data_IF_518355147216
#
_entry.id   IF_518355147216
#
_cell.length_a   1.000
_cell.length_b   1.000
_cell.length_c   1.000
_cell.angle_alpha   90.00
_cell.angle_beta   90.00
_cell.angle_gamma   90.00
#
_symmetry.space_group_name_H-M   'P 1'
#
loop_
_entity.id
_entity.type
_entity.pdbx_description
1 polymer ?
#
# COMPACT_ATOMS: atom_id res chain seq x y z
N UNK A 1 -16.43 24.50 -54.10
CA UNK A 1 -15.73 25.42 -53.23
C UNK A 1 -16.31 24.61 -52.05
N UNK A 2 -15.29 24.12 -51.31
CA UNK A 2 -15.72 23.11 -50.16
C UNK A 2 -16.07 23.93 -49.48
N UNK A 3 -17.20 23.57 -48.48
CA UNK A 3 -17.89 23.63 -47.12
C UNK A 3 -16.91 23.14 -46.22
N UNK A 4 -15.75 23.73 -45.41
CA UNK A 4 -15.34 22.91 -44.86
C UNK A 4 -16.22 23.20 -43.08
N UNK A 5 -16.80 22.36 -43.22
CA UNK A 5 -17.79 22.46 -41.72
C UNK A 5 -17.10 22.27 -40.24
N UNK A 6 -16.60 22.81 -39.47
CA UNK A 6 -15.40 23.08 -38.44
C UNK A 6 -16.23 22.04 -37.56
N UNK A 7 -16.16 20.99 -36.83
CA UNK A 7 -16.77 20.16 -36.28
C UNK A 7 -16.00 20.64 -35.02
N UNK A 8 -16.26 21.43 -33.88
CA UNK A 8 -15.45 22.01 -33.01
C UNK A 8 -16.31 20.66 -31.98
N UNK A 9 -15.58 19.67 -32.13
CA UNK A 9 -15.79 18.63 -31.19
C UNK A 9 -14.37 19.18 -30.22
N UNK A 10 -14.90 20.16 -29.20
CA UNK A 10 -14.45 20.32 -27.36
C UNK A 10 -14.71 19.32 -26.42
N UNK A 11 -13.41 18.53 -26.96
CA UNK A 11 -12.86 17.68 -26.24
C UNK A 11 -13.12 18.09 -24.48
N UNK A 12 -14.35 17.49 -23.82
CA UNK A 12 -13.95 17.39 -22.35
C UNK A 12 -12.89 17.10 -22.37
N UNK A 13 -11.81 17.87 -22.37
CA UNK A 13 -10.82 17.16 -21.20
C UNK A 13 -11.43 17.36 -19.53
N UNK A 14 -11.90 16.45 -19.15
CA UNK A 14 -11.90 15.98 -17.46
C UNK A 14 -10.81 15.90 -17.37
N UNK A 15 -10.18 17.18 -16.43
CA UNK A 15 -9.31 16.61 -15.31
C UNK A 15 -9.42 15.90 -14.19
N UNK A 16 -9.41 14.36 -15.13
CA UNK A 16 -9.38 13.29 -13.65
C UNK A 16 -8.05 13.21 -13.18
N UNK A 17 -7.42 14.47 -12.39
CA UNK A 17 -6.45 14.57 -12.11
C UNK A 17 -6.70 13.52 -10.49
N UNK A 18 -6.80 12.00 -10.67
CA UNK A 18 -6.76 11.52 -9.74
C UNK A 18 -5.84 10.45 -9.63
N UNK A 19 -4.71 11.24 -9.19
CA UNK A 19 -3.25 10.51 -8.40
C UNK A 19 -2.86 11.94 -7.20
N UNK A 20 -2.25 11.01 -6.31
CA UNK A 20 -1.45 11.99 -5.22
C UNK A 20 0.09 12.32 -5.99
N UNK A 21 0.45 12.63 -6.95
CA UNK A 21 1.60 13.21 -7.76
C UNK A 21 1.40 14.65 -7.55
N UNK A 22 2.29 15.54 -6.93
CA UNK A 22 2.68 17.10 -6.70
C UNK A 22 3.93 16.98 -7.47
N UNK A 23 3.96 17.93 -8.74
CA UNK A 23 5.23 18.37 -8.72
C UNK A 23 6.51 19.07 -8.29
N UNK A 24 7.28 18.74 -8.08
CA UNK A 24 8.65 19.79 -7.51
C UNK A 24 9.00 18.47 -5.95
N UNK A 25 9.41 19.29 -5.27
CA UNK A 25 10.02 18.33 -3.61
C UNK A 25 8.66 18.31 -2.93
N UNK A 26 8.62 17.16 -1.90
CA UNK A 26 7.92 17.09 -0.86
C UNK A 26 8.07 18.28 0.20
N UNK A 27 6.85 18.54 0.19
CA UNK A 27 7.10 20.20 1.02
C UNK A 27 7.20 19.64 2.55
N UNK A 28 7.75 20.87 3.34
CA UNK A 28 8.46 20.56 4.51
C UNK A 28 7.55 20.68 5.37
N UNK A 29 7.15 19.83 6.30
CA UNK A 29 6.19 19.70 7.70
C UNK A 29 7.07 19.44 8.79
N UNK A 30 5.86 20.53 9.88
CA UNK A 30 6.96 20.65 11.00
C UNK A 30 6.58 19.33 11.97
N UNK A 31 7.86 18.26 12.49
CA UNK A 31 7.61 17.34 12.91
C UNK A 31 7.00 18.03 14.36
N UNK A 32 6.05 16.82 15.04
CA UNK A 32 5.76 17.10 16.37
C UNK A 32 7.01 17.49 17.50
N UNK A 33 6.69 18.41 17.84
CA UNK A 33 7.84 18.54 19.28
C UNK A 33 7.62 17.65 20.46
N UNK A 34 9.08 17.66 21.22
CA UNK A 34 9.17 16.65 22.38
C UNK A 34 8.52 15.27 21.89
N UNK A 35 8.74 14.93 20.64
CA UNK A 35 8.20 13.51 20.71
C UNK A 35 8.70 12.34 20.75
N UNK A 36 8.12 11.30 21.89
CA UNK A 36 8.57 9.75 22.50
C UNK A 36 8.02 9.21 21.27
N UNK A 37 9.18 8.05 20.41
CA UNK A 37 8.58 7.17 19.91
C UNK A 37 8.29 5.82 20.42
N UNK A 38 8.81 5.71 22.08
CA UNK A 38 8.35 4.76 22.82
C UNK A 38 7.00 4.35 23.12
N UNK A 39 6.31 6.03 23.32
CA UNK A 39 4.55 5.71 23.82
C UNK A 39 3.88 5.80 22.53
N UNK A 40 4.19 6.02 20.84
CA UNK A 40 3.85 5.79 19.86
C UNK A 40 3.68 4.13 19.81
N UNK A 41 4.46 3.56 20.26
CA UNK A 41 4.05 2.02 20.29
C UNK A 41 2.46 1.38 20.33
N UNK A 42 2.71 0.31 19.97
CA UNK A 42 1.80 -0.86 19.69
C UNK A 42 1.19 -0.34 18.33
N UNK A 43 -0.59 -1.15 18.68
CA UNK A 43 -1.57 -1.07 17.25
C UNK A 43 -2.25 0.67 17.55
N UNK A 44 -2.36 0.42 16.32
CA UNK A 44 -3.22 2.00 15.59
C UNK A 44 -4.38 1.85 15.03
N UNK A 45 -5.46 2.05 14.69
CA UNK A 45 -6.28 1.87 13.88
C UNK A 45 -6.48 3.30 12.94
N UNK A 46 -6.37 3.35 11.20
CA UNK A 46 -6.03 4.03 10.45
C UNK A 46 -7.96 4.41 10.42
N UNK A 47 -7.87 5.77 10.45
CA UNK A 47 -9.17 6.10 10.24
C UNK A 47 -9.57 7.37 9.51
N UNK A 48 -8.78 7.78 8.41
CA UNK A 48 -8.69 8.32 7.27
C UNK A 48 -6.96 8.53 6.40
N UNK A 49 -7.19 8.64 5.37
CA UNK A 49 -5.59 8.07 4.27
C UNK A 49 -6.18 8.49 3.41
N UNK A 50 -4.94 8.66 2.76
CA UNK A 50 -5.31 9.79 1.48
C UNK A 50 -4.80 8.44 0.21
N UNK A 51 -5.99 8.51 -0.58
CA UNK A 51 -6.94 7.87 -1.36
C UNK A 51 -6.18 6.45 -1.49
N UNK A 52 -7.10 5.99 -1.06
CA UNK A 52 -7.34 4.28 -0.38
C UNK A 52 -8.90 3.89 -0.17
N UNK A 53 -8.80 2.53 -1.21
CA UNK A 53 -9.99 1.74 -1.28
C UNK A 53 -10.20 0.97 -0.09
N UNK A 54 -8.94 0.63 0.64
CA UNK A 54 -9.03 -0.64 1.61
C UNK A 54 -10.04 -0.11 3.07
N UNK A 55 -9.99 -1.10 4.02
CA UNK A 55 -10.90 -1.15 4.80
C UNK A 55 -10.09 -1.95 5.66
N UNK A 56 -10.81 -1.76 6.96
CA UNK A 56 -9.75 -2.32 8.06
C UNK A 56 -8.17 -2.56 7.86
N UNK A 57 -7.56 -0.97 7.93
CA UNK A 57 -6.48 -0.82 7.95
C UNK A 57 -5.65 -0.62 9.49
N UNK A 58 -5.26 -1.33 10.18
CA UNK A 58 -4.37 -0.93 11.06
C UNK A 58 -2.34 -0.84 11.10
N UNK A 59 -2.02 0.12 11.71
CA UNK A 59 -0.38 0.11 12.10
C UNK A 59 -0.27 -0.32 13.34
N UNK A 60 1.15 -1.02 13.22
CA UNK A 60 1.44 -1.78 14.29
C UNK A 60 3.29 -1.45 14.47
N UNK A 61 3.55 -0.26 15.32
CA UNK A 61 4.67 0.02 15.60
C UNK A 61 5.60 -1.16 16.65
N UNK A 62 6.18 -1.59 16.68
CA UNK A 62 7.23 -1.97 17.13
C UNK A 62 8.70 -1.90 17.40
N UNK A 63 8.97 -2.21 18.86
CA UNK A 63 10.77 -2.09 18.61
C UNK A 63 11.48 -2.97 17.63
N UNK A 64 12.82 -2.83 17.33
CA UNK A 64 13.65 -3.60 16.98
C UNK A 64 14.83 -3.34 18.08
N UNK A 65 15.98 -4.55 17.38
CA UNK A 65 16.98 -4.65 18.85
C UNK A 65 18.15 -3.82 18.63
N UNK A 66 17.82 -3.03 17.45
CA UNK A 66 18.83 -1.55 16.96
C UNK A 66 17.94 -0.20 17.51
N UNK A 67 19.15 0.76 17.94
CA UNK A 67 18.45 2.03 18.73
C UNK A 67 18.48 3.00 17.61
N UNK A 68 17.02 3.48 17.91
CA UNK A 68 16.56 4.84 16.36
C UNK A 68 16.07 3.60 15.64
N UNK A 69 15.93 2.52 15.27
CA UNK A 69 15.34 1.81 14.45
C UNK A 69 13.70 1.18 14.99
N UNK A 70 12.94 1.18 14.66
CA UNK A 70 11.52 0.34 15.02
C UNK A 70 10.31 0.11 13.10
N UNK A 71 9.77 -1.07 13.40
CA UNK A 71 9.17 -1.72 12.64
C UNK A 71 8.16 -1.86 12.66
N UNK A 72 7.45 -1.16 11.11
CA UNK A 72 5.99 -0.65 11.26
C UNK A 72 5.50 -1.61 10.14
N UNK A 73 4.46 -2.58 10.86
CA UNK A 73 3.16 -3.35 10.00
C UNK A 73 1.94 -2.98 9.62
N UNK A 74 1.73 -2.90 8.84
CA UNK A 74 0.32 -2.06 8.18
C UNK A 74 -0.19 -3.43 7.22
N UNK A 75 -1.81 -3.82 8.49
CA UNK A 75 -2.20 -5.03 7.69
C UNK A 75 -3.51 -3.93 6.86
N UNK A 76 -4.04 -4.56 6.09
CA UNK A 76 -5.32 -3.87 5.19
C UNK A 76 -6.11 -5.03 4.61
N UNK A 77 -7.50 -4.59 4.40
CA UNK A 77 -8.27 -5.82 3.40
C UNK A 77 -8.30 -4.88 2.24
N UNK A 78 -8.35 -5.40 0.92
CA UNK A 78 -8.68 -4.84 -0.38
C UNK A 78 -10.09 -4.99 -0.86
N UNK A 79 -10.69 -4.39 -1.38
CA UNK A 79 -12.11 -4.41 -1.46
C UNK A 79 -12.11 -5.64 -3.01
N UNK A 80 -11.37 -5.84 -4.03
CA UNK A 80 -10.58 -6.13 -5.45
C UNK A 80 -11.10 -7.90 -5.07
N UNK A 81 -9.96 -8.16 -4.24
CA UNK A 81 -9.83 -9.92 -3.66
C UNK A 81 -11.19 -10.77 -3.36
N UNK A 82 -12.35 -10.36 -3.36
CA UNK A 82 -13.13 -10.55 -2.67
C UNK A 82 -13.80 -11.97 -3.67
N UNK A 83 -13.62 -11.79 -4.87
CA UNK A 83 -14.23 -12.75 -5.56
C UNK A 83 -13.46 -14.41 -5.48
N UNK A 84 -12.74 -14.74 -4.94
CA UNK A 84 -12.16 -16.09 -4.07
C UNK A 84 -11.76 -16.10 -2.68
N UNK A 85 -11.97 -17.20 -2.44
CA UNK A 85 -12.21 -17.98 -1.00
C UNK A 85 -11.33 -17.69 -0.16
N UNK A 86 -9.90 -17.20 -0.63
CA UNK A 86 -9.20 -16.81 -0.21
C UNK A 86 -9.03 -15.70 0.76
N UNK A 87 -8.34 -15.89 2.49
CA UNK A 87 -8.31 -15.00 3.52
C UNK A 87 -7.06 -13.93 3.07
N UNK A 88 -7.81 -12.52 2.57
CA UNK A 88 -6.81 -11.56 1.57
C UNK A 88 -6.45 -10.62 2.57
N UNK A 89 -5.64 -10.54 3.71
CA UNK A 89 -5.26 -9.84 4.61
C UNK A 89 -4.01 -9.49 3.94
N UNK A 90 -3.81 -8.36 3.38
CA UNK A 90 -2.67 -7.68 3.08
C UNK A 90 -1.55 -7.12 4.01
N UNK A 91 -0.47 -7.75 4.55
CA UNK A 91 0.32 -7.18 5.28
C UNK A 91 1.64 -6.89 4.29
N UNK A 92 2.18 -5.26 4.98
CA UNK A 92 3.24 -4.89 4.52
C UNK A 92 4.37 -3.95 5.64
N UNK A 93 5.30 -5.08 5.96
CA UNK A 93 6.04 -4.53 7.39
C UNK A 93 7.39 -3.78 6.32
N UNK A 94 7.39 -2.53 6.95
CA UNK A 94 8.40 -1.34 6.77
C UNK A 94 9.33 -1.10 8.29
N UNK A 95 10.55 -0.68 7.82
CA UNK A 95 11.97 -0.10 8.78
C UNK A 95 11.58 1.67 8.54
N UNK A 96 11.37 1.90 9.76
CA UNK A 96 11.47 3.23 10.06
C UNK A 96 13.12 3.60 11.04
N UNK A 97 13.42 4.45 10.63
CA UNK A 97 14.92 4.85 11.00
C UNK A 97 14.70 6.29 11.70
N UNK A 98 15.19 6.51 12.72
CA UNK A 98 14.91 8.11 13.22
C UNK A 98 16.79 8.47 13.00
N UNK A 99 16.90 9.75 11.88
CA UNK A 99 18.34 9.84 11.51
C UNK A 99 18.83 11.17 12.24
N UNK A 100 17.82 11.64 12.96
CA UNK A 100 18.47 12.49 14.07
C UNK A 100 17.47 12.60 15.07
N UNK A 101 18.06 11.97 16.03
CA UNK A 101 17.58 12.09 17.72
C UNK A 101 17.27 13.32 18.54
N UNK A 102 18.03 14.49 18.26
CA UNK A 102 16.83 15.46 18.52
C UNK A 102 15.64 15.79 17.65
N UNK A 103 14.84 15.03 17.20
CA UNK A 103 13.68 15.19 16.27
C UNK A 103 13.41 14.00 15.65
N UNK A 104 12.76 12.84 17.02
CA UNK A 104 12.53 11.91 16.59
C UNK A 104 11.26 11.70 16.03
N UNK A 105 10.47 12.80 16.19
CA UNK A 105 9.19 13.00 15.05
C UNK A 105 9.79 12.91 13.60
N UNK A 106 10.30 13.01 13.22
CA UNK A 106 10.84 12.58 11.85
C UNK A 106 11.77 11.47 11.47
N UNK A 107 11.69 10.74 10.94
CA UNK A 107 11.88 9.44 10.49
C UNK A 107 12.31 9.04 8.84
N UNK A 108 12.71 7.95 8.61
CA UNK A 108 12.73 7.56 7.05
C UNK A 108 12.13 6.32 7.33
N UNK A 109 10.80 6.27 6.28
CA UNK A 109 10.62 4.73 6.50
C UNK A 109 11.02 3.83 4.63
N UNK A 110 11.52 3.03 5.52
CA UNK A 110 12.29 2.00 4.31
C UNK A 110 11.13 0.36 3.47
N UNK A 111 10.72 -0.08 2.80
CA UNK A 111 10.19 -1.20 3.00
C UNK A 111 10.70 -1.64 2.07
N UNK A 112 11.21 -2.97 2.75
CA UNK A 112 12.38 -3.72 2.04
C UNK A 112 12.33 -4.26 0.36
N UNK A 113 11.29 -4.51 -0.31
CA UNK A 113 10.89 -4.80 -1.62
C UNK A 113 10.71 -3.44 -2.54
N UNK A 114 10.75 -2.24 -1.98
CA UNK A 114 10.35 -0.93 -2.94
C UNK A 114 11.81 -0.27 -3.74
N UNK A 115 11.51 -0.85 -5.05
CA UNK A 115 12.82 -0.27 -5.88
C UNK A 115 12.54 1.18 -5.90
N UNK A 116 11.48 1.99 -5.42
CA UNK A 116 11.29 3.44 -5.31
C UNK A 116 12.03 4.34 -4.40
N UNK A 117 12.46 3.06 -2.92
CA UNK A 117 13.63 3.54 -2.38
C UNK A 117 12.79 3.83 -0.92
N UNK A 118 13.71 5.22 -0.01
CA UNK A 118 12.88 5.63 1.45
C UNK A 118 11.85 6.64 0.75
N UNK A 119 10.74 6.40 2.11
CA UNK A 119 10.32 7.86 2.25
C UNK A 119 10.37 8.50 3.24
N UNK A 120 10.31 9.67 3.26
CA UNK A 120 10.17 10.08 4.58
C UNK A 120 8.86 9.81 5.44
N UNK A 121 8.86 10.02 6.95
CA UNK A 121 7.78 9.15 7.89
C UNK A 121 7.66 10.76 9.17
N UNK A 122 6.80 11.80 8.89
CA UNK A 122 6.88 12.35 10.04
C UNK A 122 5.79 12.44 10.82
N UNK A 123 5.84 12.16 12.12
CA UNK A 123 3.92 12.53 13.01
C UNK A 123 3.91 14.21 13.39
N UNK A 124 2.94 14.68 12.79
CA UNK A 124 2.74 15.78 13.16
C UNK A 124 2.60 16.42 14.59
N UNK A 125 1.62 15.64 14.49
CA UNK A 125 0.80 15.63 16.20
C UNK A 125 0.17 14.19 16.77
N UNK A 126 0.21 14.19 18.23
CA UNK A 126 -0.29 12.92 18.74
C UNK A 126 -0.91 13.52 20.35
N UNK A 127 -1.34 12.68 20.55
CA UNK A 127 -1.28 12.39 22.53
C UNK A 127 -1.27 11.16 22.75
N UNK A 128 -0.49 10.30 22.21
CA UNK A 128 -0.37 8.91 22.31
C UNK A 128 -1.32 7.89 22.44
N UNK A 129 -2.43 8.43 23.32
CA UNK A 129 -3.37 7.27 23.67
C UNK A 129 -4.94 7.62 23.24
N UNK A 130 -4.94 8.74 21.99
CA UNK A 130 -6.15 8.55 21.42
C UNK A 130 -5.81 8.83 19.96
N UNK A 131 -5.22 10.23 19.71
CA UNK A 131 -5.04 9.78 18.44
C UNK A 131 -3.21 10.36 17.36
N UNK A 132 -3.44 9.96 16.29
CA UNK A 132 -2.10 10.36 15.62
C UNK A 132 -1.81 11.07 14.06
N UNK A 133 -1.37 11.68 13.91
CA UNK A 133 -1.44 12.24 12.95
C UNK A 133 0.06 12.05 11.89
N UNK A 134 -0.17 11.16 10.77
CA UNK A 134 1.30 10.98 9.88
C UNK A 134 1.15 11.71 9.06
N UNK A 135 2.24 11.86 8.35
CA UNK A 135 2.63 12.44 7.11
C UNK A 135 3.65 11.55 6.51
N UNK A 136 3.38 11.07 5.25
CA UNK A 136 4.83 10.57 4.40
C UNK A 136 4.68 10.77 3.13
N UNK A 137 6.07 11.09 2.44
CA UNK A 137 6.13 11.85 0.97
C UNK A 137 7.71 11.12 0.62
N UNK A 138 7.21 10.94 -0.71
CA UNK A 138 8.46 9.91 -1.78
C UNK A 138 8.98 10.62 -2.65
N UNK A 139 10.15 11.40 -3.03
CA UNK A 139 10.77 12.01 -3.75
C UNK A 139 10.48 10.89 -5.09
N UNK A 140 10.25 11.37 -6.43
CA UNK A 140 9.83 10.68 -7.47
C UNK A 140 10.45 11.80 -8.38
N UNK A 141 12.09 11.80 -8.62
CA UNK A 141 12.75 12.14 -9.65
C UNK A 141 12.22 13.44 -10.01
N UNK A 142 11.43 14.49 -10.92
CA UNK A 142 10.84 15.36 -10.97
C UNK A 142 9.29 15.86 -10.16
N UNK A 143 8.87 14.72 -9.51
CA UNK A 143 7.82 14.28 -8.63
C UNK A 143 7.68 14.19 -7.32
N UNK A 144 6.51 13.80 -6.16
CA UNK A 144 6.55 13.37 -4.86
C UNK A 144 5.44 13.37 -4.87
N UNK A 145 5.05 11.84 -4.10
CA UNK A 145 4.13 10.74 -3.96
C UNK A 145 3.68 11.40 -2.49
N UNK A 146 2.62 11.78 -2.00
CA UNK A 146 2.56 12.46 -0.49
C UNK A 146 1.51 11.44 -0.22
N UNK A 147 1.39 11.11 1.35
CA UNK A 147 0.21 10.51 2.32
C UNK A 147 0.04 11.37 3.42
N UNK A 148 -0.93 11.24 3.93
CA UNK A 148 -1.66 11.80 4.91
C UNK A 148 -2.41 10.44 5.94
N UNK A 149 -2.18 10.25 6.96
CA UNK A 149 -2.79 9.40 7.58
C UNK A 149 -3.19 10.00 9.21
N UNK A 150 -4.71 9.96 9.69
CA UNK A 150 -5.08 9.74 10.85
C UNK A 150 -5.21 8.73 11.45
N UNK A 151 -4.40 8.18 12.64
CA UNK A 151 -4.58 7.27 13.73
C UNK A 151 -5.38 7.21 14.92
N UNK A 152 -6.09 6.14 15.25
CA UNK A 152 -6.39 6.36 16.77
C UNK A 152 -6.56 5.01 17.31
N UNK A 153 -6.38 5.17 18.90
CA UNK A 153 -6.42 4.12 19.54
C UNK A 153 -7.36 3.05 19.68
N UNK A 154 -8.45 3.48 19.09
CA UNK A 154 -10.01 2.96 18.53
C UNK A 154 -10.44 3.06 17.92
N UNK A 155 -11.10 1.90 17.39
CA UNK A 155 -11.89 1.70 16.21
C UNK A 155 -12.18 3.24 15.14
N UNK A 156 -13.28 3.97 16.19
CA UNK A 156 -13.70 5.42 16.16
C UNK A 156 -12.67 6.35 16.56
N UNK A 157 -12.65 7.59 15.98
CA UNK A 157 -12.16 8.69 16.67
C UNK A 157 -13.00 10.04 16.18
N UNK A 158 -13.48 11.04 17.60
CA UNK A 158 -14.14 11.83 17.61
C UNK A 158 -13.38 12.61 16.78
N UNK A 159 -15.15 13.45 16.67
CA UNK A 159 -15.05 14.28 15.06
C UNK A 159 -14.13 15.30 15.21
N UNK A 160 -13.83 16.08 16.44
CA UNK A 160 -12.75 16.95 16.82
C UNK A 160 -11.60 16.87 16.81
N UNK A 161 -11.10 15.79 16.86
CA UNK A 161 -9.76 15.64 16.97
C UNK A 161 -9.51 15.55 15.09
N UNK A 162 -10.63 14.40 14.35
CA UNK A 162 -10.16 15.11 13.03
C UNK A 162 -10.31 16.33 12.33
N UNK A 163 -11.21 16.92 12.73
CA UNK A 163 -11.14 18.12 12.36
C UNK A 163 -9.83 19.68 13.18
N UNK A 164 -9.23 19.04 13.94
CA UNK A 164 -7.89 19.57 14.25
C UNK A 164 -6.78 19.06 13.16
N UNK A 165 -6.91 17.70 13.21
CA UNK A 165 -5.68 17.21 12.51
C UNK A 165 -5.95 17.81 10.89
N UNK A 166 -7.12 17.45 10.18
CA UNK A 166 -7.44 18.32 8.88
C UNK A 166 -6.98 19.72 8.94
N UNK A 167 -7.18 20.60 9.51
CA UNK A 167 -6.52 21.68 9.55
C UNK A 167 -5.13 22.17 9.50
N UNK A 168 -4.65 21.22 10.60
CA UNK A 168 -2.88 21.23 10.82
C UNK A 168 -2.45 20.45 9.51
N UNK A 169 -3.30 19.63 8.49
CA UNK A 169 -2.99 19.43 7.53
C UNK A 169 -2.84 20.23 6.26
N UNK A 170 -4.02 20.93 6.50
CA UNK A 170 -4.17 22.32 5.26
C UNK A 170 -3.40 23.34 5.42
N UNK A 171 -2.75 23.57 6.62
CA UNK A 171 -1.85 24.42 6.93
C UNK A 171 -0.75 24.17 6.09
N UNK A 172 -0.10 22.94 5.67
CA UNK A 172 0.88 23.02 5.25
C UNK A 172 0.76 22.47 3.63
N UNK A 173 -0.81 22.75 3.14
CA UNK A 173 -1.00 22.33 1.31
C UNK A 173 -1.24 21.27 1.20
N UNK A 174 -1.42 19.80 2.38
CA UNK A 174 -2.16 18.90 2.11
C UNK A 174 -3.59 19.19 2.21
N UNK A 175 -4.24 18.74 0.91
CA UNK A 175 -5.71 18.77 0.64
C UNK A 175 -6.65 17.91 2.11
N UNK A 176 -7.52 18.18 2.92
CA UNK A 176 -7.94 17.14 3.91
C UNK A 176 -8.95 16.26 2.98
N UNK A 177 -9.17 16.85 1.96
CA UNK A 177 -10.38 16.05 1.13
C UNK A 177 -9.63 15.12 0.29
N UNK A 178 -8.74 14.73 -0.02
CA UNK A 178 -8.29 13.61 -0.38
C UNK A 178 -7.62 12.85 0.67
N UNK A 179 -8.35 12.77 2.02
CA UNK A 179 -8.47 11.45 2.91
C UNK A 179 -9.63 10.83 2.84
N UNK A 180 -9.63 9.64 2.25
CA UNK A 180 -10.44 8.61 2.38
C UNK A 180 -11.20 8.23 3.73
N UNK A 181 -11.73 8.24 4.11
CA UNK A 181 -12.37 7.38 5.17
C UNK A 181 -12.20 5.69 5.10
N UNK A 182 -11.71 5.20 6.82
CA UNK A 182 -11.32 4.01 6.68
C UNK A 182 -12.76 3.50 7.43
N UNK A 183 -13.79 2.47 6.70
CA UNK A 183 -14.34 1.76 8.28
C UNK A 183 -13.56 0.89 8.38
N UNK A 184 -14.03 0.63 10.15
CA UNK A 184 -13.28 -0.51 10.44
C UNK A 184 -14.33 -1.74 11.36
N UNK A 185 -15.25 -1.72 11.04
CA UNK A 185 -16.42 -2.14 11.32
C UNK A 185 -16.18 -3.67 10.37
N UNK A 186 -17.57 -4.37 10.64
CA UNK A 186 -16.93 -5.76 10.23
C UNK A 186 -15.65 -6.43 9.39
N UNK A 187 -14.74 -6.09 10.03
CA UNK A 187 -13.33 -6.69 9.71
C UNK A 187 -13.25 -8.33 10.45
N UNK A 188 -12.76 -8.82 9.38
CA UNK A 188 -12.58 -10.37 9.76
C UNK A 188 -11.82 -10.75 10.80
N UNK A 189 -12.44 -11.41 11.67
CA UNK A 189 -11.68 -12.05 13.03
C UNK A 189 -10.68 -13.03 12.03
N UNK A 190 -9.23 -12.58 12.50
CA UNK A 190 -7.97 -13.44 12.84
C UNK A 190 -8.73 -14.79 13.88
N UNK A 191 -8.28 -16.07 13.38
CA UNK A 191 -8.62 -17.37 14.35
C UNK A 191 -8.26 -16.84 15.75
N UNK A 192 -7.07 -16.07 15.95
CA UNK A 192 -6.60 -16.58 17.60
C UNK A 192 -6.43 -15.03 18.25
N UNK A 193 -7.11 -13.38 17.35
CA UNK A 193 -6.91 -12.62 17.94
C UNK A 193 -5.84 -11.51 18.00
N UNK A 194 -4.89 -12.64 17.40
CA UNK A 194 -2.98 -12.38 16.90
C UNK A 194 -3.60 -11.77 15.28
N UNK A 195 -3.03 -10.69 15.02
CA UNK A 195 -2.36 -10.33 13.50
C UNK A 195 -1.92 -11.85 12.98
N UNK A 196 -3.05 -12.89 12.12
CA UNK A 196 -2.58 -13.80 10.85
C UNK A 196 -3.63 -13.80 10.48
N UNK A 197 -2.73 -12.76 9.28
CA UNK A 197 -3.01 -12.76 8.07
C UNK A 197 -2.39 -13.64 7.23
N UNK A 198 -2.37 -13.82 5.90
CA UNK A 198 -1.86 -14.29 5.03
C UNK A 198 -0.43 -13.94 4.94
N UNK A 199 0.85 -14.56 6.10
CA UNK A 199 1.92 -14.11 5.76
C UNK A 199 2.63 -14.04 3.91
N UNK A 200 2.29 -13.59 3.39
CA UNK A 200 3.13 -13.27 1.74
C UNK A 200 4.22 -13.04 2.22
N UNK A 201 5.24 -13.73 2.95
CA UNK A 201 6.72 -13.39 2.92
C UNK A 201 7.42 -13.67 1.85
N UNK A 202 7.11 -12.70 0.78
CA UNK A 202 8.10 -12.44 -0.55
C UNK A 202 9.48 -11.95 0.28
N UNK A 203 9.99 -13.27 0.28
CA UNK A 203 11.68 -13.73 0.43
C UNK A 203 12.34 -13.98 -0.45
N UNK A 204 13.08 -13.15 -0.31
CA UNK A 204 14.13 -13.57 -1.77
C UNK A 204 14.92 -15.17 -2.40
N UNK A 205 14.54 -16.30 -1.29
CA UNK A 205 14.16 -17.46 -2.03
C UNK A 205 13.37 -18.24 -2.50
N UNK A 206 12.35 -17.30 -2.76
CA UNK A 206 11.12 -17.48 -3.48
C UNK A 206 11.30 -17.42 -5.10
N UNK A 207 12.07 -17.13 -5.53
CA UNK A 207 12.89 -17.72 -6.79
C UNK A 207 13.74 -18.81 -6.99
N UNK A 208 14.65 -19.73 -5.86
CA UNK A 208 15.58 -20.23 -6.36
C UNK A 208 14.88 -21.76 -6.89
N UNK A 209 15.91 -21.90 -7.68
CA UNK A 209 15.11 -23.63 -8.65
C UNK A 209 14.85 -24.88 -7.70
N UNK A 210 15.50 -24.51 -6.20
CA UNK A 210 15.81 -25.63 -4.98
C UNK A 210 14.20 -25.81 -4.72
N UNK A 211 13.29 -24.63 -4.69
CA UNK A 211 11.90 -24.94 -3.95
C UNK A 211 11.29 -25.54 -4.33
N UNK A 212 11.10 -25.56 -6.04
CA UNK A 212 9.97 -25.90 -6.37
C UNK A 212 10.32 -27.61 -6.70
N UNK A 213 11.25 -28.30 -5.94
CA UNK A 213 11.47 -29.52 -6.25
C UNK A 213 10.97 -30.63 -5.14
N UNK A 214 10.82 -29.82 -3.51
CA UNK A 214 10.16 -30.09 -2.78
C UNK A 214 8.63 -29.68 -2.50
N UNK A 215 8.67 -28.77 -3.07
CA UNK A 215 6.64 -28.56 -3.33
C UNK A 215 6.12 -29.70 -4.32
N UNK A 216 6.72 -30.10 -5.05
CA UNK A 216 6.46 -31.55 -6.10
C UNK A 216 6.34 -32.81 -5.18
N UNK A 217 7.13 -33.13 -4.07
CA UNK A 217 7.53 -34.33 -3.58
C UNK A 217 6.07 -33.84 -2.08
N UNK A 218 5.76 -33.02 -1.70
CA UNK A 218 4.84 -32.92 -0.45
C UNK A 218 3.28 -32.70 -0.65
N UNK A 219 3.09 -32.69 -2.77
CA UNK A 219 1.79 -32.26 -3.15
C UNK A 219 1.06 -34.05 -3.02
N UNK A 220 1.97 -35.24 -3.73
CA UNK A 220 1.79 -36.77 -4.22
C UNK A 220 0.84 -37.22 -3.21
N UNK A 221 0.28 -36.40 -2.22
CA UNK A 221 -0.67 -37.89 -1.03
C UNK A 221 -1.87 -37.17 -0.54
N UNK A 222 -2.71 -36.30 -1.64
CA UNK A 222 -3.86 -35.85 -1.22
C UNK A 222 -4.67 -35.92 -2.17
N UNK A 223 -5.52 -36.98 -2.52
CA UNK A 223 -7.19 -36.77 -2.49
C UNK A 223 -7.94 -36.75 -3.96
N UNK A 224 -8.10 -37.73 -4.61
CA UNK A 224 -8.57 -38.33 -5.85
C UNK A 224 -10.11 -37.46 -6.54
N UNK A 225 -10.49 -37.09 -7.14
CA UNK A 225 -11.73 -37.05 -7.50
C UNK A 225 -11.94 -35.72 -8.60
N UNK A 226 -10.47 -34.97 -8.62
CA UNK A 226 -10.99 -33.63 -9.78
C UNK A 226 -9.72 -33.49 -10.44
N UNK A 227 -9.42 -34.85 -10.76
CA UNK A 227 -7.80 -34.67 -11.99
C UNK A 227 -8.62 -34.60 -13.52
N UNK A 228 -9.69 -35.13 -14.04
CA UNK A 228 -10.00 -35.16 -15.41
C UNK A 228 -10.34 -34.22 -16.00
N UNK A 229 -10.99 -33.60 -15.44
CA UNK A 229 -11.37 -32.25 -15.61
C UNK A 229 -9.89 -31.19 -16.10
N UNK A 230 -9.31 -31.17 -15.33
CA UNK A 230 -7.94 -30.08 -15.17
C UNK A 230 -7.02 -31.14 -16.29
N UNK A 231 -7.10 -32.11 -16.54
CA UNK A 231 -6.23 -32.73 -17.45
C UNK A 231 -6.84 -32.20 -18.64
N UNK A 232 -7.68 -32.30 -19.17
CA UNK A 232 -8.05 -31.86 -20.70
C UNK A 232 -8.11 -30.34 -20.38
N UNK A 233 -8.16 -29.54 -19.92
CA UNK A 233 -8.05 -28.27 -19.42
C UNK A 233 -6.54 -27.60 -20.17
N UNK A 234 -5.36 -28.56 -19.22
CA UNK A 234 -4.13 -28.35 -19.16
C UNK A 234 -3.64 -28.64 -20.69
N UNK A 235 -3.93 -29.73 -21.61
CA UNK A 235 -3.89 -30.33 -22.46
C UNK A 235 -3.89 -29.42 -23.44
N UNK A 236 -5.36 -28.16 -23.17
CA UNK A 236 -5.72 -27.09 -24.50
C UNK A 236 -4.76 -26.18 -24.46
N UNK A 237 -4.21 -25.62 -23.23
CA UNK A 237 -3.74 -24.80 -22.87
C UNK A 237 -2.35 -24.87 -23.30
N UNK A 238 -1.43 -26.13 -23.11
CA UNK A 238 0.22 -26.60 -23.45
C UNK A 238 -0.50 -26.61 -25.14
N UNK A 239 -1.41 -27.51 -25.45
CA UNK A 239 -1.02 -27.02 -27.24
C UNK A 239 -0.59 -25.55 -27.66
N UNK A 240 -1.83 -25.11 -26.92
CA UNK A 240 -2.09 -23.26 -27.14
C UNK A 240 -0.73 -22.46 -27.24
N UNK A 241 -0.07 -22.84 -26.13
CA UNK A 241 1.56 -22.62 -25.78
C UNK A 241 2.32 -22.93 -26.74
N UNK A 242 2.37 -24.21 -26.68
CA UNK A 242 3.67 -24.88 -27.88
C UNK A 242 3.31 -24.14 -29.29
N UNK A 243 2.34 -23.81 -29.89
CA UNK A 243 2.46 -23.45 -31.26
C UNK A 243 2.52 -22.09 -31.79
N UNK A 244 2.67 -21.27 -30.22
CA UNK A 244 3.19 -19.83 -30.23
C UNK A 244 4.51 -19.66 -30.12
N UNK A 245 5.74 -20.80 -30.04
CA UNK A 245 6.86 -21.01 -29.48
C UNK A 245 7.58 -20.69 -30.66
N UNK A 246 6.95 -20.82 -31.89
CA UNK A 246 7.54 -20.83 -33.26
C UNK A 246 7.76 -19.54 -34.15
N UNK A 247 7.05 -18.64 -33.36
CA UNK A 247 6.74 -17.54 -34.47
C UNK A 247 7.70 -16.36 -32.96
N UNK A 248 9.13 -16.63 -32.89
CA UNK A 248 9.87 -15.61 -32.26
C UNK A 248 11.11 -14.65 -33.21
N UNK A 249 11.35 -14.59 -34.38
CA UNK A 249 11.92 -13.52 -34.98
C UNK A 249 11.64 -11.85 -35.77
N UNK A 250 11.11 -11.52 -34.67
CA UNK A 250 10.94 -10.10 -35.03
C UNK A 250 10.92 -9.08 -33.84
N UNK A 251 11.34 -8.15 -33.12
CA UNK A 251 11.67 -7.39 -32.44
C UNK A 251 10.57 -6.83 -31.87
N UNK A 252 10.24 -6.45 -30.07
CA UNK A 252 8.83 -6.50 -30.17
C UNK A 252 8.63 -4.69 -29.71
N UNK A 253 7.87 -4.54 -30.14
CA UNK A 253 7.33 -3.35 -30.22
C UNK A 253 5.98 -3.60 -29.48
N UNK A 254 6.40 -3.36 -28.17
CA UNK A 254 5.45 -2.88 -26.82
C UNK A 254 4.58 -1.48 -27.11
N UNK A 255 3.08 -1.83 -26.84
CA UNK A 255 2.63 -1.22 -26.12
C UNK A 255 2.79 -0.82 -24.70
N UNK A 256 2.93 0.81 -24.11
CA UNK A 256 2.82 0.99 -22.94
C UNK A 256 1.37 0.62 -22.11
N UNK A 257 2.35 -0.42 -21.43
CA UNK A 257 1.17 -1.08 -20.09
C UNK A 257 0.55 0.42 -19.64
N UNK A 258 -0.39 0.40 -19.88
CA UNK A 258 -0.63 1.83 -18.54
C UNK A 258 -0.56 1.14 -17.12
N UNK A 259 -0.20 1.72 -16.33
CA UNK A 259 -0.04 1.29 -14.87
C UNK A 259 -1.28 1.58 -14.37
N UNK A 260 -1.49 0.69 -13.68
CA UNK A 260 -3.25 0.25 -12.94
C UNK A 260 -3.25 1.50 -12.48
N UNK A 261 -4.89 2.03 -11.98
CA UNK A 261 -4.94 3.33 -11.63
C UNK A 261 -5.10 3.20 -9.89
N UNK A 262 -5.73 1.59 -9.99
CA UNK A 262 -6.31 1.71 -8.85
C UNK A 262 -4.95 1.37 -7.65
N UNK A 263 -3.92 0.79 -8.06
CA UNK A 263 -3.03 0.60 -6.78
C UNK A 263 -2.98 1.15 -6.07
N UNK A 264 -2.84 0.94 -4.66
CA UNK A 264 -2.89 1.38 -3.24
C UNK A 264 -1.41 1.55 -3.16
N UNK A 265 -1.38 2.60 -2.88
CA UNK A 265 0.18 2.97 -2.28
C UNK A 265 0.23 2.51 -1.49
N UNK A 266 1.56 1.43 -1.07
CA UNK A 266 1.79 0.77 0.03
C UNK A 266 3.32 1.55 0.01
N UNK A 267 3.79 2.15 1.52
CA UNK A 267 4.73 3.48 1.47
C UNK A 267 6.31 2.42 1.31
#
# INVERSE_FOLDING_TARGET
MYEITILVLLAFSGNVLSHTYHLGACPVVEPMAGFDMNQMLGVWYVIQKTSTASHCITYNFTKTDEPGTYQLEQVSQHFILGLTPLKHDYRYTGLLSVPDPAVPARMKVRFPLSVAGSASYTVLMTDYRTYAAVFTCQKLAFANRRSATILSRTKELDKMYIDKIRSKLASYGIDPYDLSIITQTECPKHPNGTSEGVNINIDPDTFSSHSIGEAVRKTGGAIADGVEYVVEAGKKVYHKVASSKEDLTEPPTQPIKTMDADAEWLP
#
